data_IF_166989194914
#
_entry.id   IF_166989194914
#
_cell.length_a   1.000
_cell.length_b   1.000
_cell.length_c   1.000
_cell.angle_alpha   90.00
_cell.angle_beta   90.00
_cell.angle_gamma   90.00
#
_symmetry.space_group_name_H-M   'P 1'
#
loop_
_entity.id
_entity.type
_entity.pdbx_description
1 polymer ?
#
# COMPACT_ATOMS: atom_id res chain seq x y z
N UNK A 1 5.18 5.39 27.97
CA UNK A 1 5.42 6.47 26.97
C UNK A 1 5.56 5.40 25.37
N UNK A 2 4.50 5.61 24.54
CA UNK A 2 4.08 4.62 23.31
C UNK A 2 5.33 4.73 22.37
N UNK A 3 6.00 3.25 21.99
CA UNK A 3 7.24 3.50 21.24
C UNK A 3 6.46 4.15 19.91
N UNK A 4 6.47 4.90 19.10
CA UNK A 4 6.17 5.44 18.09
C UNK A 4 7.25 4.94 17.01
N UNK A 5 6.60 3.58 16.95
CA UNK A 5 6.78 3.06 15.45
C UNK A 5 7.15 3.86 14.49
N UNK A 6 8.36 3.71 13.34
CA UNK A 6 8.55 4.87 12.62
C UNK A 6 7.72 4.65 11.38
N UNK A 7 7.10 5.80 11.35
CA UNK A 7 5.98 5.85 10.55
C UNK A 7 6.78 5.90 9.19
N UNK A 8 6.42 5.01 8.02
CA UNK A 8 7.01 4.99 6.90
C UNK A 8 6.46 6.11 6.06
N UNK A 9 7.56 7.06 5.05
CA UNK A 9 7.07 7.52 4.07
C UNK A 9 5.53 7.53 3.47
N UNK A 10 5.14 6.10 3.21
CA UNK A 10 4.19 6.02 2.31
C UNK A 10 2.93 6.29 3.43
N UNK A 11 3.06 5.56 4.55
CA UNK A 11 1.98 5.67 5.14
C UNK A 11 2.01 7.75 6.17
N UNK A 12 3.05 8.42 6.26
CA UNK A 12 2.74 9.61 6.04
C UNK A 12 2.06 10.06 4.56
N UNK A 13 2.31 9.65 3.81
CA UNK A 13 1.50 10.39 2.34
C UNK A 13 0.12 9.95 2.60
N UNK A 14 -0.67 8.47 2.77
CA UNK A 14 -1.71 8.43 3.03
C UNK A 14 -2.37 8.70 3.94
N UNK A 15 -1.67 9.09 5.34
CA UNK A 15 -2.72 10.22 6.11
C UNK A 15 -2.82 11.73 5.54
N UNK A 16 -1.71 12.39 4.94
CA UNK A 16 -2.44 13.58 4.36
C UNK A 16 -3.12 13.30 3.24
N UNK A 17 -3.06 12.67 2.25
CA UNK A 17 -3.92 12.07 1.36
C UNK A 17 -5.47 12.28 1.44
N UNK A 18 -5.52 11.22 2.93
CA UNK A 18 -7.03 10.98 3.89
C UNK A 18 -7.33 12.10 4.55
N UNK A 19 -6.83 13.16 5.03
CA UNK A 19 -7.27 14.14 5.16
C UNK A 19 -7.80 14.75 4.43
N UNK A 20 -6.96 15.51 3.17
CA UNK A 20 -6.87 16.11 2.30
C UNK A 20 -8.38 15.89 1.62
N UNK A 21 -8.80 14.98 1.69
CA UNK A 21 -9.97 14.23 0.77
C UNK A 21 -11.06 14.18 2.07
N UNK A 22 -11.00 14.47 2.95
CA UNK A 22 -11.99 13.66 4.20
C UNK A 22 -13.06 14.72 3.28
N UNK A 23 -13.47 15.89 2.86
CA UNK A 23 -14.42 16.75 2.35
C UNK A 23 -15.28 15.81 1.67
N UNK A 24 -14.72 15.50 0.20
CA UNK A 24 -14.79 14.93 -1.06
C UNK A 24 -14.02 13.69 -1.04
N UNK A 25 -14.72 12.35 -0.73
CA UNK A 25 -13.60 11.10 -0.47
C UNK A 25 -13.85 10.78 -2.30
N UNK A 26 -12.92 10.89 -3.02
CA UNK A 26 -12.75 11.02 -4.77
C UNK A 26 -12.47 8.98 -4.76
N UNK A 27 -12.98 8.15 -5.53
CA UNK A 27 -12.47 6.91 -5.57
C UNK A 27 -11.20 6.75 -6.06
N UNK A 28 -10.22 7.76 -7.22
CA UNK A 28 -8.83 7.47 -7.24
C UNK A 28 -8.24 7.88 -5.83
N UNK A 29 -8.78 8.92 -4.50
CA UNK A 29 -8.02 9.01 -3.70
C UNK A 29 -8.02 8.23 -2.72
N UNK A 30 -9.01 7.07 -2.60
CA UNK A 30 -9.29 6.30 -2.33
C UNK A 30 -8.02 5.45 -2.26
N UNK A 31 -8.36 5.08 -3.70
CA UNK A 31 -6.66 3.91 -3.98
C UNK A 31 -5.28 4.11 -3.71
N UNK A 32 -5.45 5.60 -3.78
CA UNK A 32 -3.75 5.72 -3.42
C UNK A 32 -3.66 6.02 -1.86
N UNK A 33 -4.78 6.00 -1.16
CA UNK A 33 -4.77 5.76 0.37
C UNK A 33 -4.47 4.42 0.98
N UNK A 34 -5.83 3.71 0.46
CA UNK A 34 -5.25 1.76 0.20
C UNK A 34 -3.71 1.75 -0.41
N UNK A 35 -3.19 1.85 -1.24
CA UNK A 35 -1.99 1.75 -1.68
C UNK A 35 -1.08 2.21 -0.95
N UNK A 36 -0.94 3.14 -0.73
CA UNK A 36 0.20 3.32 0.70
C UNK A 36 0.22 3.44 1.83
N UNK A 37 -1.02 2.26 2.77
CA UNK A 37 -1.19 1.30 3.35
C UNK A 37 -0.80 0.38 3.52
N UNK A 38 -1.26 -0.63 2.06
CA UNK A 38 -0.81 -1.47 1.84
C UNK A 38 0.97 -1.90 1.96
N UNK A 39 1.72 -0.81 0.94
CA UNK A 39 3.00 -0.55 1.05
C UNK A 39 3.85 -0.29 2.36
N UNK A 40 3.35 0.44 2.93
CA UNK A 40 4.01 0.99 4.53
C UNK A 40 3.59 -0.74 5.41
N UNK A 41 2.55 -1.22 5.56
CA UNK A 41 2.50 -2.65 6.12
C UNK A 41 3.72 -3.58 5.67
N UNK A 42 3.26 -3.72 4.46
CA UNK A 42 4.12 -4.53 3.62
C UNK A 42 6.24 -4.10 4.13
N UNK A 43 6.26 -2.93 4.05
CA UNK A 43 7.50 -2.77 4.39
C UNK A 43 8.00 -2.20 5.67
N UNK A 44 6.69 -2.91 6.86
CA UNK A 44 7.15 -3.27 7.96
C UNK A 44 7.01 -4.56 8.51
N UNK A 45 7.40 -5.47 7.37
CA UNK A 45 7.09 -6.93 7.06
C UNK A 45 5.90 -7.65 7.77
N UNK A 46 4.85 -6.46 7.92
CA UNK A 46 3.67 -7.23 7.67
C UNK A 46 2.89 -7.76 6.53
N UNK A 47 3.40 -9.34 6.34
CA UNK A 47 2.91 -9.79 5.65
C UNK A 47 1.89 -10.98 5.49
N UNK A 48 1.30 -10.78 6.94
CA UNK A 48 -0.36 -11.34 7.15
C UNK A 48 -1.24 -11.64 5.45
N UNK A 49 -2.03 -12.78 5.70
CA UNK A 49 -3.16 -13.20 4.28
C UNK A 49 -3.94 -11.76 4.09
N UNK A 50 -4.00 -10.56 5.22
CA UNK A 50 -5.09 -9.46 4.76
C UNK A 50 -4.38 -8.99 4.00
N UNK A 51 -2.55 -8.07 4.71
CA UNK A 51 -2.15 -7.54 3.46
C UNK A 51 -1.99 -8.07 2.24
N UNK A 52 -1.31 -9.10 1.94
CA UNK A 52 -1.35 -9.55 1.22
C UNK A 52 -2.46 -9.95 -0.50
N UNK A 53 -3.91 -10.23 0.24
CA UNK A 53 -5.12 -10.09 -0.33
C UNK A 53 -5.51 -8.67 -0.55
N UNK A 54 -4.84 -7.62 0.22
CA UNK A 54 -5.31 -6.25 -0.01
C UNK A 54 -4.46 -5.52 -1.13
N UNK A 55 -2.79 -5.99 -1.27
CA UNK A 55 -1.99 -5.83 -2.59
C UNK A 55 -2.60 -6.09 -3.82
N UNK A 56 -3.02 -7.78 -4.11
CA UNK A 56 -3.90 -8.32 -5.23
C UNK A 56 -4.80 -7.43 -5.39
N UNK A 57 -5.57 -7.03 -4.63
CA UNK A 57 -6.69 -6.53 -4.98
C UNK A 57 -6.39 -4.92 -5.96
N UNK A 58 -5.72 -4.48 -5.06
CA UNK A 58 -5.00 -3.11 -5.32
C UNK A 58 -3.96 -3.67 -6.81
N UNK A 59 -3.80 -4.58 -7.39
CA UNK A 59 -3.38 -4.82 -8.57
C UNK A 59 -4.50 -4.71 -9.48
N UNK A 60 -5.29 -5.86 -9.43
CA UNK A 60 -6.82 -5.81 -10.14
C UNK A 60 -6.81 -4.32 -10.63
N UNK A 61 -7.74 -3.63 -9.65
CA UNK A 61 -8.35 -1.77 -9.48
C UNK A 61 -6.79 -1.72 -10.23
N UNK A 62 -5.78 -1.16 -10.41
CA UNK A 62 -4.94 -0.80 -10.86
C UNK A 62 -4.86 -1.26 -12.44
N UNK A 63 -5.08 -2.37 -12.54
CA UNK A 63 -5.21 -3.30 -14.25
C UNK A 63 -6.51 -2.43 -15.16
N UNK A 64 -7.32 -2.42 -14.12
CA UNK A 64 -8.85 -2.03 -14.16
C UNK A 64 -8.91 -0.79 -15.17
N UNK A 65 -8.21 0.20 -13.94
CA UNK A 65 -8.12 1.91 -14.24
C UNK A 65 -7.43 2.26 -14.86
N UNK A 66 -6.30 0.96 -15.81
CA UNK A 66 -5.11 1.64 -16.15
C UNK A 66 -3.81 2.73 -15.56
N UNK A 67 -3.82 2.38 -14.78
CA UNK A 67 -2.64 3.09 -13.62
C UNK A 67 -1.26 2.29 -13.57
N UNK A 68 -0.80 2.17 -14.82
CA UNK A 68 0.44 1.51 -15.23
C UNK A 68 1.56 1.68 -13.95
N UNK A 69 1.88 2.63 -13.93
CA UNK A 69 3.29 2.97 -12.97
C UNK A 69 2.42 2.43 -11.63
N UNK A 70 1.45 1.88 -11.28
CA UNK A 70 1.13 1.79 -9.89
C UNK A 70 1.22 0.37 -10.18
N UNK A 71 0.63 -0.02 -10.91
CA UNK A 71 0.47 -1.65 -10.96
C UNK A 71 1.90 -2.33 -10.68
N UNK A 72 2.94 -1.72 -12.33
CA UNK A 72 4.46 -2.03 -11.62
C UNK A 72 5.12 -2.26 -10.59
N UNK A 73 4.41 -1.04 -9.79
CA UNK A 73 5.03 -1.04 -7.92
C UNK A 73 4.81 -2.01 -7.28
N UNK A 74 3.09 -2.26 -7.36
CA UNK A 74 2.68 -3.19 -6.27
C UNK A 74 3.09 -4.49 -6.82
N UNK A 75 3.17 -4.66 -8.69
CA UNK A 75 3.72 -6.26 -8.97
C UNK A 75 5.40 -6.38 -8.04
N UNK A 76 6.16 -5.49 -8.48
CA UNK A 76 7.29 -5.44 -7.65
C UNK A 76 7.32 -5.78 -6.37
N UNK A 77 6.30 -5.38 -5.76
CA UNK A 77 6.20 -5.49 -3.80
C UNK A 77 5.67 -7.00 -3.75
N UNK A 78 5.20 -7.30 -4.96
CA UNK A 78 4.27 -8.79 -4.70
C UNK A 78 5.63 -9.78 -4.94
N UNK A 79 6.30 -9.83 -5.99
CA UNK A 79 7.31 -10.02 -6.22
C UNK A 79 8.53 -10.54 -5.34
N UNK A 80 8.68 -9.41 -4.52
CA UNK A 80 9.66 -9.23 -3.59
C UNK A 80 9.10 -10.34 -2.56
N UNK A 81 8.11 -10.99 -2.48
CA UNK A 81 8.12 -11.95 -1.71
C UNK A 81 8.30 -13.65 -1.68
N UNK A 82 9.62 -13.23 -2.50
CA UNK A 82 10.33 -14.65 -2.77
C UNK A 82 11.87 -14.38 -1.95
N UNK A 83 12.35 -13.67 -1.13
CA UNK A 83 13.92 -13.12 -1.11
C UNK A 83 14.05 -12.73 0.61
N UNK A 84 13.28 -13.98 1.58
CA UNK A 84 13.49 -13.88 2.59
C UNK A 84 13.21 -15.40 2.69
N UNK A 85 13.68 -16.47 2.44
CA UNK A 85 13.44 -17.78 3.32
C UNK A 85 15.10 -18.46 3.19
N UNK A 86 15.75 -18.40 3.90
CA UNK A 86 17.01 -18.87 4.32
C UNK A 86 18.22 -18.71 3.72
N UNK A 87 19.43 -19.22 4.34
CA UNK A 87 19.84 -20.39 5.34
C UNK A 87 19.31 -19.54 6.72
#
# INVERSE_FOLDING_TARGET
MPVIKQVGRSDKYALFLEDYTRAEPLPRSRFFIARGRALAAYGRGERDAKTLSNLQNLCAEAEQTGLKKALKALQQANSNRGVHLAP
#
